data_IF_058023283409
#
_entry.id   IF_058023283409
#
_cell.length_a   1.000
_cell.length_b   1.000
_cell.length_c   1.000
_cell.angle_alpha   90.00
_cell.angle_beta   90.00
_cell.angle_gamma   90.00
#
_symmetry.space_group_name_H-M   'P 1'
#
loop_
_entity.id
_entity.type
_entity.pdbx_description
1 polymer ?
#
# COMPACT_ATOMS: atom_id res chain seq x y z
N UNK A 1 -35.45 -23.76 -29.17
CA UNK A 1 -35.35 -25.11 -29.09
C UNK A 1 -33.96 -25.54 -28.69
N UNK A 2 -33.62 -25.80 -28.02
CA UNK A 2 -32.05 -26.83 -27.56
C UNK A 2 -32.47 -27.83 -26.29
N UNK A 3 -32.90 -28.78 -26.07
CA UNK A 3 -32.90 -29.50 -24.53
C UNK A 3 -31.40 -30.76 -24.18
N UNK A 4 -30.63 -30.07 -23.27
CA UNK A 4 -30.21 -31.77 -23.02
C UNK A 4 -30.32 -31.86 -21.29
N UNK A 5 -30.89 -31.83 -20.36
CA UNK A 5 -30.37 -33.20 -19.51
C UNK A 5 -29.22 -33.14 -18.81
N UNK A 6 -29.24 -32.64 -18.16
CA UNK A 6 -28.19 -32.66 -17.34
C UNK A 6 -28.38 -34.07 -16.67
N UNK A 7 -27.67 -35.17 -16.77
CA UNK A 7 -27.45 -36.72 -16.60
C UNK A 7 -26.67 -36.81 -15.28
N UNK A 8 -27.03 -36.89 -13.92
CA UNK A 8 -26.55 -37.64 -12.92
C UNK A 8 -25.19 -38.11 -13.01
N UNK A 9 -24.66 -38.66 -14.39
CA UNK A 9 -23.60 -39.22 -14.62
C UNK A 9 -22.27 -38.20 -15.05
N UNK A 10 -22.81 -36.66 -14.93
CA UNK A 10 -21.46 -35.61 -15.65
C UNK A 10 -20.91 -35.22 -14.07
N UNK A 11 -21.94 -35.57 -13.25
CA UNK A 11 -21.37 -35.01 -11.81
C UNK A 11 -20.58 -35.64 -11.20
N UNK A 12 -20.85 -37.10 -11.13
CA UNK A 12 -20.21 -38.34 -11.17
C UNK A 12 -18.71 -38.39 -11.40
N UNK A 13 -18.65 -38.14 -12.68
CA UNK A 13 -17.60 -38.02 -13.68
C UNK A 13 -16.82 -36.70 -12.92
N UNK A 14 -17.24 -35.77 -13.21
CA UNK A 14 -16.80 -34.37 -12.05
C UNK A 14 -15.75 -34.77 -10.88
N UNK A 15 -17.03 -35.51 -10.05
CA UNK A 15 -15.86 -35.79 -8.88
C UNK A 15 -15.30 -37.11 -8.95
N UNK A 16 -15.39 -37.79 -9.38
CA UNK A 16 -14.40 -38.95 -9.89
C UNK A 16 -12.71 -38.68 -10.69
N UNK A 17 -12.97 -37.32 -11.55
CA UNK A 17 -11.86 -36.75 -11.95
C UNK A 17 -11.40 -35.75 -10.75
N UNK A 18 -11.83 -35.57 -10.02
CA UNK A 18 -11.41 -34.80 -9.18
C UNK A 18 -10.99 -35.43 -7.74
N UNK A 19 -11.24 -36.47 -7.92
CA UNK A 19 -10.94 -37.28 -7.02
C UNK A 19 -9.58 -38.20 -7.43
N UNK A 20 -9.35 -38.58 -8.82
CA UNK A 20 -8.22 -38.74 -9.70
C UNK A 20 -6.70 -37.87 -9.57
N UNK A 21 -7.58 -36.22 -10.35
CA UNK A 21 -6.68 -35.33 -9.74
C UNK A 21 -6.12 -35.14 -8.17
N UNK A 22 -6.58 -35.52 -7.70
CA UNK A 22 -6.55 -35.66 -5.59
C UNK A 22 -5.61 -36.58 -5.84
N UNK A 23 -5.34 -37.86 -6.33
CA UNK A 23 -4.77 -39.26 -6.36
C UNK A 23 -3.51 -39.19 -6.78
N UNK A 24 -3.36 -37.88 -7.99
CA UNK A 24 -1.97 -38.09 -8.88
C UNK A 24 -0.91 -36.94 -8.37
N UNK A 25 -1.06 -36.11 -7.01
CA UNK A 25 -0.71 -35.37 -6.64
C UNK A 25 0.52 -36.28 -5.27
N UNK A 26 0.07 -37.82 -4.95
CA UNK A 26 0.64 -38.73 -4.56
C UNK A 26 1.94 -39.47 -5.13
N UNK A 27 3.21 -38.24 -5.28
CA UNK A 27 4.02 -38.80 -5.63
C UNK A 27 5.02 -38.87 -4.35
N UNK A 28 5.07 -39.84 -3.41
CA UNK A 28 5.72 -40.06 -2.08
C UNK A 28 7.08 -39.77 -2.40
N UNK A 29 7.84 -38.34 -2.31
CA UNK A 29 9.22 -37.83 -2.32
C UNK A 29 9.72 -38.33 -0.96
N UNK A 30 10.07 -39.79 -1.17
CA UNK A 30 10.85 -40.53 -0.09
C UNK A 30 12.08 -39.98 0.39
N UNK A 31 12.50 -39.33 1.26
CA UNK A 31 13.44 -39.09 1.82
C UNK A 31 13.08 -37.79 3.04
N UNK A 32 12.69 -37.79 3.94
CA UNK A 32 13.05 -37.25 5.63
C UNK A 32 12.04 -36.51 5.75
N UNK A 33 10.68 -37.23 5.56
CA UNK A 33 9.26 -36.73 6.17
C UNK A 33 8.97 -37.92 7.41
N UNK A 34 9.38 -37.31 8.71
CA UNK A 34 8.39 -37.97 9.70
C UNK A 34 6.92 -38.00 9.61
N UNK A 35 6.03 -39.45 9.92
CA UNK A 35 4.85 -39.29 9.48
C UNK A 35 4.36 -38.43 11.15
N UNK A 36 4.20 -37.05 10.65
CA UNK A 36 3.48 -36.09 11.19
C UNK A 36 2.33 -36.25 11.00
N UNK A 37 1.00 -36.56 11.87
CA UNK A 37 -0.28 -36.39 11.71
C UNK A 37 -0.66 -35.06 11.10
N UNK A 38 -1.71 -34.98 10.24
CA UNK A 38 -1.76 -34.01 9.55
C UNK A 38 -2.33 -32.66 9.95
N UNK A 39 -2.86 -33.15 11.15
CA UNK A 39 -3.57 -31.97 12.46
C UNK A 39 -2.08 -31.37 13.00
N UNK A 40 -1.05 -31.99 13.73
CA UNK A 40 -0.19 -31.40 13.66
C UNK A 40 0.99 -30.69 13.17
N UNK A 41 0.76 -31.20 11.86
CA UNK A 41 1.55 -30.14 10.87
C UNK A 41 0.95 -28.78 10.79
N UNK A 42 -0.31 -28.66 10.41
CA UNK A 42 -1.17 -27.71 10.17
C UNK A 42 -1.31 -26.82 11.47
N UNK A 43 -1.14 -27.23 12.43
CA UNK A 43 -0.94 -26.77 14.05
C UNK A 43 0.41 -26.30 13.64
N UNK A 44 2.01 -26.53 13.31
CA UNK A 44 3.02 -26.13 13.60
C UNK A 44 3.34 -25.06 12.38
N UNK A 45 2.67 -25.37 11.22
CA UNK A 45 2.53 -23.98 10.01
C UNK A 45 1.76 -22.78 10.66
N UNK A 46 0.27 -23.25 11.04
CA UNK A 46 -0.40 -22.20 11.22
C UNK A 46 0.34 -21.22 13.15
N UNK A 47 1.21 -22.09 13.74
CA UNK A 47 1.90 -21.77 15.14
C UNK A 47 3.13 -21.26 14.62
N UNK A 48 3.97 -21.22 13.62
CA UNK A 48 5.36 -20.41 12.92
C UNK A 48 4.86 -19.31 12.45
N UNK A 49 3.57 -19.67 11.57
CA UNK A 49 3.10 -18.57 10.76
C UNK A 49 2.89 -17.09 11.93
N UNK A 50 2.21 -17.59 12.65
CA UNK A 50 1.62 -16.43 13.69
C UNK A 50 3.06 -16.27 14.39
N UNK A 51 3.98 -16.68 14.74
CA UNK A 51 4.71 -16.18 15.57
C UNK A 51 5.76 -15.05 14.73
N UNK A 52 5.89 -15.63 13.56
CA UNK A 52 6.23 -14.86 12.58
C UNK A 52 5.89 -13.36 12.14
N UNK A 53 4.99 -13.36 12.09
CA UNK A 53 3.56 -12.27 11.99
C UNK A 53 3.88 -11.48 13.28
N UNK A 54 3.43 -12.18 14.46
CA UNK A 54 3.79 -11.59 15.60
C UNK A 54 5.03 -10.73 15.80
N UNK A 55 6.38 -11.26 15.48
CA UNK A 55 7.95 -11.26 15.21
C UNK A 55 7.67 -9.79 14.74
N UNK A 56 7.08 -9.68 12.84
CA UNK A 56 7.27 -8.41 11.76
C UNK A 56 6.43 -7.90 12.51
N UNK A 57 5.40 -7.02 13.63
CA UNK A 57 4.49 -6.40 14.33
C UNK A 57 5.24 -6.02 15.29
N UNK A 58 6.01 -6.90 16.39
CA UNK A 58 6.10 -6.55 17.51
C UNK A 58 7.61 -5.65 17.44
N UNK A 59 8.44 -6.19 16.13
CA UNK A 59 10.01 -5.97 15.94
C UNK A 59 10.92 -5.88 17.31
N UNK A 60 10.58 -6.92 17.99
CA UNK A 60 11.03 -6.76 19.33
C UNK A 60 12.75 -6.62 19.15
N UNK A 61 13.84 -6.85 18.48
CA UNK A 61 14.90 -6.49 17.89
C UNK A 61 15.29 -5.34 17.16
N UNK A 62 14.39 -4.74 16.41
CA UNK A 62 14.53 -4.17 15.61
C UNK A 62 15.12 -4.82 14.23
N UNK A 63 15.17 -6.23 14.21
CA UNK A 63 15.37 -6.84 12.95
C UNK A 63 14.22 -6.54 11.46
N UNK A 64 14.89 -6.34 10.80
CA UNK A 64 14.46 -5.73 8.96
C UNK A 64 13.15 -6.99 9.20
N UNK A 65 12.31 -6.57 8.59
CA UNK A 65 10.80 -7.62 8.43
C UNK A 65 11.20 -9.12 7.27
N UNK A 66 12.09 -8.43 6.10
CA UNK A 66 12.43 -9.53 5.71
C UNK A 66 13.52 -10.65 6.49
N UNK A 67 14.08 -10.50 7.40
CA UNK A 67 15.19 -11.18 8.02
C UNK A 67 13.89 -11.74 9.08
N UNK A 68 12.94 -11.65 9.74
CA UNK A 68 12.14 -12.57 10.63
C UNK A 68 11.29 -13.25 9.24
N UNK A 69 10.88 -12.91 8.28
CA UNK A 69 10.00 -13.60 7.15
C UNK A 69 11.12 -14.46 6.91
N UNK A 70 12.23 -14.15 6.39
CA UNK A 70 13.19 -15.39 5.87
C UNK A 70 13.49 -16.15 7.28
N UNK A 71 13.45 -16.01 8.22
CA UNK A 71 13.45 -16.90 9.35
C UNK A 71 12.76 -17.90 9.46
N UNK A 72 11.13 -17.01 9.67
CA UNK A 72 9.87 -18.54 9.90
C UNK A 72 10.48 -19.33 8.46
N UNK A 73 10.34 -18.80 7.06
CA UNK A 73 10.04 -19.55 5.93
C UNK A 73 11.19 -20.50 5.56
N UNK A 74 12.27 -20.50 6.67
CA UNK A 74 13.67 -21.34 6.51
C UNK A 74 12.90 -22.25 7.72
N UNK A 75 12.71 -21.80 8.39
CA UNK A 75 12.09 -22.66 9.59
C UNK A 75 10.96 -24.05 8.82
N UNK A 76 10.05 -23.61 8.36
CA UNK A 76 9.07 -24.16 7.66
C UNK A 76 9.70 -25.18 6.76
N UNK A 77 10.96 -24.68 6.27
CA UNK A 77 11.56 -25.52 5.11
C UNK A 77 12.19 -26.70 6.00
N UNK A 78 13.50 -26.18 6.80
CA UNK A 78 13.81 -26.84 7.21
C UNK A 78 12.90 -28.15 8.24
N UNK A 79 11.75 -27.89 8.82
CA UNK A 79 10.98 -28.26 9.92
C UNK A 79 10.64 -29.78 8.43
N UNK A 80 10.51 -29.86 7.13
CA UNK A 80 9.88 -30.08 6.16
C UNK A 80 8.08 -30.07 6.12
N UNK A 81 7.88 -28.96 6.80
CA UNK A 81 6.09 -28.34 7.15
C UNK A 81 5.61 -28.22 5.98
N UNK A 82 6.28 -27.41 5.22
CA UNK A 82 6.32 -27.03 3.49
C UNK A 82 7.63 -27.73 2.41
N UNK A 83 7.36 -28.15 1.52
CA UNK A 83 7.70 -29.01 0.05
C UNK A 83 8.46 -28.28 -0.83
N UNK A 84 9.78 -28.48 -0.59
CA UNK A 84 10.47 -27.14 -1.70
C UNK A 84 10.19 -26.33 -2.49
N UNK A 85 9.74 -27.94 -3.46
CA UNK A 85 9.25 -27.99 -5.04
C UNK A 85 7.56 -26.89 -4.46
N UNK A 86 7.00 -27.36 -3.57
CA UNK A 86 5.42 -25.85 -3.42
C UNK A 86 6.04 -24.83 -3.35
N UNK A 87 6.67 -24.65 -2.24
CA UNK A 87 7.15 -23.27 -1.95
C UNK A 87 8.24 -22.65 -3.21
N UNK A 88 8.94 -23.35 -4.03
CA UNK A 88 9.06 -22.79 -5.83
C UNK A 88 8.09 -22.86 -6.75
N UNK A 89 7.35 -23.37 -6.42
CA UNK A 89 5.62 -23.25 -7.71
C UNK A 89 5.22 -22.32 -7.43
N UNK A 90 5.07 -21.87 -5.96
CA UNK A 90 4.12 -20.80 -5.67
C UNK A 90 5.10 -19.23 -6.25
N UNK A 91 6.42 -19.04 -5.87
CA UNK A 91 7.38 -18.23 -6.22
C UNK A 91 7.44 -18.08 -7.81
N UNK A 92 7.28 -19.13 -8.31
CA UNK A 92 6.89 -18.97 -9.99
C UNK A 92 5.46 -18.54 -10.74
N UNK A 93 4.84 -18.73 -9.84
CA UNK A 93 3.52 -18.30 -9.99
C UNK A 93 3.11 -17.02 -10.17
N UNK A 94 4.02 -16.77 -8.61
CA UNK A 94 3.67 -14.80 -8.67
C UNK A 94 4.89 -14.13 -9.05
N UNK A 95 5.58 -14.88 -9.77
CA UNK A 95 6.60 -13.90 -10.39
C UNK A 95 6.42 -12.84 -10.70
N UNK A 96 5.04 -12.36 -11.74
CA UNK A 96 4.80 -11.17 -12.39
C UNK A 96 4.52 -10.21 -11.26
N UNK A 97 3.98 -10.47 -10.04
CA UNK A 97 3.94 -9.63 -9.21
C UNK A 97 4.83 -9.10 -8.01
N UNK A 98 5.96 -9.68 -8.35
CA UNK A 98 7.25 -9.39 -7.69
C UNK A 98 8.06 -8.10 -9.16
N UNK A 99 7.81 -8.38 -10.39
CA UNK A 99 8.68 -7.65 -11.02
C UNK A 99 7.34 -6.42 -11.18
N UNK A 100 6.10 -6.23 -10.97
CA UNK A 100 5.38 -5.41 -10.61
C UNK A 100 6.25 -4.30 -9.70
N UNK A 101 6.55 -4.66 -8.52
CA UNK A 101 6.66 -3.88 -7.48
C UNK A 101 7.59 -3.62 -7.40
N UNK A 102 8.86 -4.40 -8.52
CA UNK A 102 10.30 -3.83 -8.65
C UNK A 102 10.16 -2.33 -9.22
N UNK A 103 9.46 -3.05 -10.72
CA UNK A 103 9.32 -1.63 -11.48
C UNK A 103 8.56 -0.25 -11.08
N UNK A 104 7.50 -0.64 -10.00
CA UNK A 104 6.60 0.34 -9.54
C UNK A 104 7.60 1.17 -8.38
N UNK A 105 8.62 0.52 -7.64
CA UNK A 105 9.20 1.13 -6.39
C UNK A 105 10.57 2.02 -7.13
N UNK A 106 11.02 1.51 -8.40
CA UNK A 106 11.72 1.76 -9.17
C UNK A 106 11.41 3.13 -9.91
N UNK A 107 10.21 3.37 -10.29
CA UNK A 107 9.79 4.27 -10.94
C UNK A 107 9.53 5.45 -9.70
N UNK A 108 9.10 4.98 -8.81
CA UNK A 108 8.89 5.90 -7.31
C UNK A 108 10.15 6.63 -6.81
N UNK A 109 11.19 5.83 -7.23
CA UNK A 109 12.68 6.29 -6.81
C UNK A 109 13.00 7.19 -8.12
N UNK A 110 12.52 6.55 -9.26
CA UNK A 110 13.20 7.94 -10.21
C UNK A 110 12.36 8.85 -10.25
N UNK A 111 11.09 8.89 -9.94
CA UNK A 111 10.53 10.55 -10.02
C UNK A 111 11.03 11.21 -8.45
N UNK A 112 11.19 10.32 -7.40
CA UNK A 112 11.86 10.97 -6.71
C UNK A 112 12.67 11.64 -6.98
N UNK A 113 13.64 11.44 -7.40
CA UNK A 113 15.64 11.38 -7.96
C UNK A 113 15.18 13.19 -9.09
N UNK A 114 14.51 12.72 -9.99
CA UNK A 114 14.06 13.43 -10.72
C UNK A 114 13.29 14.90 -9.88
N UNK A 115 13.36 14.97 -8.97
CA UNK A 115 12.22 15.80 -8.05
C UNK A 115 10.89 16.03 -8.21
N UNK A 116 10.13 15.22 -8.98
CA UNK A 116 8.42 15.31 -9.09
C UNK A 116 7.39 15.74 -8.35
N UNK A 117 8.09 14.97 -6.63
CA UNK A 117 6.87 15.36 -5.88
C UNK A 117 7.54 16.41 -4.79
N UNK A 118 8.51 17.12 -4.95
CA UNK A 118 9.19 18.18 -4.02
C UNK A 118 8.32 19.57 -5.03
N UNK A 119 8.36 19.12 -6.67
CA UNK A 119 7.58 20.41 -7.62
C UNK A 119 6.17 20.21 -7.44
N UNK A 120 5.75 19.01 -7.01
CA UNK A 120 4.46 19.28 -6.78
C UNK A 120 3.73 19.41 -5.74
N UNK A 121 4.80 19.36 -4.46
CA UNK A 121 4.41 20.29 -2.98
C UNK A 121 4.46 21.72 -3.43
N UNK A 122 5.28 22.19 -4.17
CA UNK A 122 5.53 23.79 -4.20
C UNK A 122 4.29 24.01 -4.57
N UNK A 123 3.81 23.54 -5.59
CA UNK A 123 2.68 23.53 -6.85
C UNK A 123 1.34 23.49 -5.69
N UNK A 124 1.03 22.76 -5.31
CA UNK A 124 -0.03 23.00 -4.06
C UNK A 124 0.11 23.75 -3.04
N UNK A 125 1.22 24.21 -2.75
CA UNK A 125 1.52 25.67 -1.92
C UNK A 125 1.36 26.59 -2.47
N UNK A 126 1.51 26.85 -4.12
CA UNK A 126 1.10 28.27 -4.54
C UNK A 126 -0.39 28.44 -4.74
N UNK A 127 -0.79 27.08 -4.94
CA UNK A 127 -2.24 27.31 -4.98
C UNK A 127 -2.94 27.16 -4.12
N UNK A 128 -2.65 27.10 -2.87
CA UNK A 128 -3.35 27.27 -1.77
C UNK A 128 -3.65 29.02 -1.59
N UNK A 129 -3.05 30.00 -2.36
CA UNK A 129 -3.32 31.45 -2.34
C UNK A 129 -2.95 31.72 -0.86
N UNK A 130 -2.35 31.38 0.20
CA UNK A 130 -1.97 31.33 1.91
C UNK A 130 -2.70 31.31 2.61
N UNK A 131 -4.03 30.38 2.21
CA UNK A 131 -4.99 29.64 3.14
C UNK A 131 -4.68 28.78 3.67
N UNK A 132 -4.35 28.07 4.92
CA UNK A 132 -3.96 27.36 5.19
C UNK A 132 -5.20 26.27 5.68
N UNK A 133 -6.23 26.37 5.13
CA UNK A 133 -7.29 25.36 5.29
C UNK A 133 -7.33 24.89 3.30
N UNK A 134 -6.64 25.86 2.60
CA UNK A 134 -6.73 25.24 1.43
C UNK A 134 -5.18 24.54 0.81
N UNK A 135 -4.69 24.57 1.46
CA UNK A 135 -3.31 24.04 1.69
C UNK A 135 -3.26 22.74 2.14
N UNK A 136 -4.18 22.87 2.78
CA UNK A 136 -4.57 21.01 4.16
C UNK A 136 -5.09 20.51 2.67
N UNK A 137 -5.88 21.31 2.29
CA UNK A 137 -7.25 20.10 0.84
C UNK A 137 -6.27 19.95 -0.13
N UNK A 138 -5.04 20.85 -0.36
CA UNK A 138 -4.46 20.88 -1.73
C UNK A 138 -3.06 19.61 -1.14
N UNK A 139 -2.34 19.45 -0.28
CA UNK A 139 -1.51 18.51 0.14
C UNK A 139 -2.76 17.22 0.61
N UNK A 140 -3.69 16.96 1.04
CA UNK A 140 -4.60 15.71 0.87
C UNK A 140 -4.30 15.07 -0.45
N UNK A 141 -5.62 16.57 -1.25
CA UNK A 141 -5.46 15.67 -2.85
C UNK A 141 -3.88 15.09 -3.35
N UNK A 142 -3.37 16.33 -3.24
CA UNK A 142 -2.03 15.53 -3.43
C UNK A 142 -1.31 14.42 -3.24
N UNK A 143 -0.82 13.90 -1.78
CA UNK A 143 -1.24 13.35 -1.23
C UNK A 143 -1.69 11.60 -1.74
N UNK A 144 -3.26 11.83 -1.97
CA UNK A 144 -4.21 10.70 -2.43
C UNK A 144 -4.13 10.53 -3.76
N UNK A 145 -3.67 11.78 -4.71
CA UNK A 145 -2.83 11.49 -6.33
C UNK A 145 -1.83 10.06 -6.47
N UNK A 146 -0.86 11.23 -5.42
CA UNK A 146 0.51 10.03 -5.63
C UNK A 146 0.41 8.62 -4.81
N UNK A 147 -0.34 8.62 -4.11
CA UNK A 147 -0.51 7.51 -3.50
C UNK A 147 -1.85 6.48 -4.77
N UNK A 148 -2.89 6.90 -4.95
CA UNK A 148 -3.53 6.28 -6.50
C UNK A 148 -2.77 5.94 -7.50
N UNK A 149 -1.63 6.76 -7.41
CA UNK A 149 -0.97 6.30 -9.04
C UNK A 149 0.26 5.54 -8.76
N UNK A 150 1.34 5.78 -7.47
CA UNK A 150 2.09 5.46 -6.78
C UNK A 150 1.93 4.10 -5.76
N UNK A 151 3.05 3.29 -5.02
CA UNK A 151 2.80 2.19 -3.78
C UNK A 151 2.58 3.05 -2.67
N UNK A 152 1.19 2.94 -1.85
CA UNK A 152 1.05 3.72 -0.91
C UNK A 152 2.58 3.75 0.56
N UNK A 153 3.23 2.56 0.82
CA UNK A 153 4.83 2.67 1.13
C UNK A 153 5.44 3.75 0.66
N UNK A 154 5.54 3.66 -0.94
CA UNK A 154 6.54 4.38 -1.53
C UNK A 154 6.42 6.00 -1.38
N UNK A 155 4.71 6.25 -1.27
CA UNK A 155 3.81 7.55 -0.83
C UNK A 155 4.23 7.79 0.57
N UNK A 156 4.44 7.32 1.37
CA UNK A 156 4.13 7.42 3.14
C UNK A 156 5.85 7.76 3.16
N UNK A 157 7.01 7.28 2.61
CA UNK A 157 8.15 8.18 2.73
C UNK A 157 8.71 8.90 2.03
N UNK A 158 7.96 9.04 1.03
CA UNK A 158 8.72 10.50 0.42
C UNK A 158 7.93 11.74 0.73
N UNK A 159 6.51 11.34 1.13
CA UNK A 159 5.43 12.72 1.01
C UNK A 159 5.49 12.84 2.42
N UNK A 160 6.41 12.51 3.32
CA UNK A 160 6.23 12.79 5.10
C UNK A 160 7.18 13.70 4.92
N UNK A 161 8.97 13.12 5.03
CA UNK A 161 9.01 14.46 4.82
C UNK A 161 9.55 15.80 4.14
N UNK A 162 8.93 15.52 3.07
CA UNK A 162 8.37 16.80 1.92
C UNK A 162 7.29 17.59 2.42
N UNK A 163 6.29 16.85 2.96
CA UNK A 163 4.86 17.97 4.18
C UNK A 163 5.76 18.59 5.26
N UNK A 164 6.54 17.50 5.90
CA UNK A 164 7.20 17.82 7.25
C UNK A 164 8.08 19.52 6.60
N UNK A 165 8.93 19.42 5.52
CA UNK A 165 9.57 20.29 5.77
C UNK A 165 8.98 21.97 4.44
N UNK A 166 7.74 21.41 3.94
CA UNK A 166 6.83 22.58 3.76
C UNK A 166 6.26 23.67 4.78
N UNK A 167 5.56 22.31 5.33
CA UNK A 167 4.57 22.84 6.88
C UNK A 167 5.63 23.93 8.24
N UNK A 168 6.70 22.74 7.96
CA UNK A 168 7.57 23.63 8.87
C UNK A 168 8.34 25.07 8.34
N UNK A 169 8.56 24.85 7.48
CA UNK A 169 9.12 26.77 6.28
C UNK A 169 7.75 26.94 6.57
N UNK A 170 6.65 26.96 6.58
CA UNK A 170 5.42 27.88 6.82
C UNK A 170 4.83 28.07 8.38
N UNK A 171 5.59 27.40 9.27
CA UNK A 171 5.25 27.49 10.54
C UNK A 171 3.75 27.34 11.13
N UNK A 172 3.69 26.17 9.94
CA UNK A 172 1.75 25.60 10.76
C UNK A 172 2.59 24.45 11.31
N UNK A 173 1.19 24.09 11.92
CA UNK A 173 1.42 22.58 13.06
C UNK A 173 1.81 21.46 11.87
N UNK A 174 2.61 20.15 12.19
CA UNK A 174 2.92 19.29 11.56
C UNK A 174 2.13 18.24 11.62
N UNK A 175 1.76 17.91 12.96
CA UNK A 175 1.05 16.77 13.22
C UNK A 175 -0.42 16.62 12.35
N UNK A 176 -0.92 17.65 11.69
CA UNK A 176 -2.79 17.20 11.20
C UNK A 176 -2.08 17.34 10.04
N UNK A 177 -1.26 17.89 9.49
CA UNK A 177 -0.98 17.37 7.63
C UNK A 177 -0.09 16.04 8.11
N UNK A 178 0.44 15.84 8.41
CA UNK A 178 0.72 13.93 8.00
C UNK A 178 0.45 13.36 8.13
N UNK A 179 -1.33 13.54 9.53
CA UNK A 179 -1.91 12.36 9.86
C UNK A 179 -2.89 12.46 8.50
N UNK A 180 -3.22 13.69 8.46
CA UNK A 180 -4.05 13.80 7.00
C UNK A 180 -3.72 12.76 5.62
N UNK A 181 -2.65 13.39 5.46
CA UNK A 181 -1.63 12.52 4.10
C UNK A 181 -1.41 11.23 4.69
N UNK A 182 -0.91 10.85 5.97
CA UNK A 182 -0.93 9.04 6.22
C UNK A 182 -2.04 8.22 5.51
N UNK A 183 -3.51 8.91 6.51
CA UNK A 183 -4.62 8.33 6.61
C UNK A 183 -5.32 8.21 4.73
N UNK A 184 -5.15 9.59 4.31
CA UNK A 184 -5.68 9.55 2.94
C UNK A 184 -4.55 8.52 2.21
N UNK A 185 -3.51 8.76 1.86
CA UNK A 185 -2.94 7.99 1.25
C UNK A 185 -3.19 6.02 1.60
N UNK A 186 -3.46 6.00 2.72
CA UNK A 186 -3.78 4.39 2.69
C UNK A 186 -5.33 3.76 1.74
N UNK A 187 -6.52 5.00 2.45
CA UNK A 187 -7.87 5.11 1.81
C UNK A 187 -7.94 5.19 0.48
N UNK A 188 -6.57 5.97 -0.31
CA UNK A 188 -6.63 6.07 -1.70
C UNK A 188 -5.95 5.31 -2.36
N UNK A 189 -4.91 4.33 -1.50
CA UNK A 189 -4.65 3.03 -2.97
C UNK A 189 -5.25 2.14 -2.59
N UNK A 190 -6.70 2.27 -1.86
CA UNK A 190 -7.62 1.34 -2.52
C UNK A 190 -8.71 1.19 -4.20
N UNK A 191 -7.89 2.33 -4.85
CA UNK A 191 -8.73 2.77 -6.19
C UNK A 191 -7.83 1.88 -6.93
N UNK A 192 -6.90 1.63 -7.07
CA UNK A 192 -6.26 0.88 -8.11
C UNK A 192 -4.50 -0.22 -7.67
N UNK A 193 -5.27 -1.17 -8.51
CA UNK A 193 -4.62 -2.39 -8.03
C UNK A 193 -2.59 -2.04 -8.00
N UNK A 194 -2.50 -1.19 -8.60
CA UNK A 194 -0.64 -0.74 -8.43
C UNK A 194 -0.51 -0.54 -7.04
N UNK A 195 -1.76 0.52 -6.60
CA UNK A 195 -1.26 1.14 -5.25
C UNK A 195 -1.13 0.71 -4.12
N UNK A 196 -1.65 -0.62 -3.71
CA UNK A 196 -1.42 -1.71 -2.76
C UNK A 196 -0.95 -2.89 -3.30
N UNK A 197 0.07 -3.58 -2.50
CA UNK A 197 0.39 -5.28 -2.11
C UNK A 197 -0.53 -5.92 -2.23
N UNK A 198 -1.81 -5.52 -1.39
CA UNK A 198 -2.77 -6.43 -0.89
C UNK A 198 -3.61 -6.63 -2.31
N UNK A 199 -3.63 -4.96 -3.11
CA UNK A 199 -4.55 -5.34 -4.20
C UNK A 199 -4.47 -6.04 -5.41
N UNK A 200 -3.24 -6.36 -5.64
CA UNK A 200 -2.16 -6.61 -7.00
C UNK A 200 -2.55 -8.49 -6.61
N UNK A 201 -2.10 -8.71 -4.68
CA UNK A 201 -2.40 -10.45 -4.63
C UNK A 201 -3.95 -10.67 -5.08
N UNK A 202 -4.88 -9.63 -4.45
CA UNK A 202 -5.83 -10.22 -5.32
C UNK A 202 -6.23 -10.54 -6.41
N UNK A 203 -6.13 -9.40 -7.47
CA UNK A 203 -6.26 -9.35 -9.04
C UNK A 203 -4.92 -10.69 -9.23
N UNK A 204 -4.17 -10.62 -8.92
CA UNK A 204 -3.15 -12.24 -8.91
C UNK A 204 -3.93 -13.48 -8.76
N UNK A 205 -4.85 -13.21 -7.98
CA UNK A 205 -5.76 -14.54 -6.90
C UNK A 205 -6.99 -14.82 -8.08
N UNK A 206 -7.71 -14.09 -8.17
CA UNK A 206 -9.54 -13.49 -9.36
C UNK A 206 -8.65 -12.95 -10.31
N UNK A 207 -9.43 -13.62 -11.42
CA UNK A 207 -9.22 -13.15 -12.57
C UNK A 207 -9.76 -11.16 -12.67
N UNK A 208 -9.76 -10.33 -12.40
CA UNK A 208 -10.07 -9.12 -12.55
C UNK A 208 -9.38 -8.25 -12.83
N UNK A 209 -9.95 -8.15 -14.50
CA UNK A 209 -9.79 -6.91 -15.32
C UNK A 209 -9.40 -5.77 -14.53
N UNK A 210 -8.49 -4.69 -14.93
CA UNK A 210 -8.34 -3.11 -14.35
C UNK A 210 -9.63 -2.47 -14.70
N UNK A 211 -10.49 -2.73 -15.34
CA UNK A 211 -11.37 -1.74 -15.73
C UNK A 211 -12.45 -2.38 -14.57
N UNK A 212 -12.67 -3.53 -14.53
CA UNK A 212 -13.56 -4.51 -13.65
C UNK A 212 -13.43 -4.06 -12.36
N UNK A 213 -11.94 -4.40 -11.76
CA UNK A 213 -11.52 -3.63 -10.57
C UNK A 213 -11.92 -2.11 -10.01
N UNK A 214 -11.46 -1.42 -10.94
CA UNK A 214 -12.08 -0.11 -10.83
C UNK A 214 -13.52 0.42 -10.73
N UNK A 215 -14.33 -0.55 -11.89
CA UNK A 215 -15.51 -0.23 -11.93
C UNK A 215 -16.09 -1.27 -10.02
N UNK A 216 -15.53 -1.82 -9.61
CA UNK A 216 -16.32 -2.68 -8.23
C UNK A 216 -15.24 -1.73 -7.09
N UNK A 217 -14.46 -1.00 -7.29
CA UNK A 217 -13.29 -0.26 -6.09
C UNK A 217 -13.76 1.38 -5.96
N UNK A 218 -14.24 2.05 -7.34
CA UNK A 218 -13.98 3.22 -7.14
C UNK A 218 -14.92 4.05 -6.52
N UNK A 219 -16.36 3.42 -6.61
CA UNK A 219 -17.40 4.29 -5.65
C UNK A 219 -17.03 4.34 -4.27
N UNK A 220 -16.91 2.61 -3.42
CA UNK A 220 -16.51 2.75 -2.15
C UNK A 220 -15.09 3.72 -1.68
N UNK A 221 -14.11 3.45 -2.82
CA UNK A 221 -12.96 4.41 -2.80
C UNK A 221 -13.19 5.88 -2.42
N UNK A 222 -13.41 6.69 -3.62
CA UNK A 222 -14.13 7.57 -3.19
C UNK A 222 -15.39 8.21 -2.01
N UNK A 223 -15.78 7.08 -1.74
CA UNK A 223 -16.92 7.37 -0.42
C UNK A 223 -16.02 7.24 0.90
N UNK A 224 -15.10 6.40 1.15
CA UNK A 224 -14.12 6.51 2.22
C UNK A 224 -13.02 7.27 2.25
N UNK A 225 -13.02 8.11 1.03
CA UNK A 225 -11.41 9.38 0.58
C UNK A 225 -12.37 10.44 1.04
N UNK A 226 -13.62 10.55 0.62
CA UNK A 226 -14.79 11.72 1.48
C UNK A 226 -14.94 11.49 2.75
N UNK A 227 -15.56 10.40 3.16
CA UNK A 227 -15.02 10.21 4.23
C UNK A 227 -14.07 10.58 5.63
N UNK A 228 -13.01 10.27 5.25
CA UNK A 228 -11.52 10.33 5.58
C UNK A 228 -11.11 12.07 5.39
N UNK A 229 -11.75 12.75 4.48
CA UNK A 229 -11.77 14.06 4.32
C UNK A 229 -12.35 15.16 5.57
N UNK A 230 -13.57 14.31 5.49
CA UNK A 230 -13.94 14.82 6.24
C UNK A 230 -14.31 14.78 7.49
N UNK A 231 -14.01 13.87 8.19
CA UNK A 231 -13.63 13.52 9.61
C UNK A 231 -12.02 14.05 10.14
N UNK A 232 -11.00 14.44 8.60
CA UNK A 232 -10.20 15.26 9.01
C UNK A 232 -10.36 16.46 9.16
N UNK A 233 -11.28 17.17 8.01
CA UNK A 233 -11.38 18.62 8.33
C UNK A 233 -12.63 18.82 9.43
N UNK A 234 -13.21 18.14 9.91
CA UNK A 234 -13.64 17.97 11.36
C UNK A 234 -13.08 18.33 12.56
N UNK A 235 -11.78 17.18 12.74
CA UNK A 235 -11.32 16.93 13.95
C UNK A 235 -9.92 17.94 13.97
N UNK A 236 -9.74 18.65 12.43
CA UNK A 236 -9.00 19.72 12.69
C UNK A 236 -8.97 20.83 11.99
N UNK A 237 -10.42 20.96 12.06
CA UNK A 237 -10.99 22.18 12.12
C UNK A 237 -10.81 23.82 12.75
N UNK A 238 -10.73 23.34 13.72
CA UNK A 238 -10.39 24.29 14.92
C UNK A 238 -9.01 24.58 15.03
N UNK A 239 -7.96 23.02 14.62
CA UNK A 239 -6.39 23.67 14.41
C UNK A 239 -6.15 24.30 13.47
N UNK A 240 -6.80 23.85 12.22
CA UNK A 240 -6.77 24.80 10.83
C UNK A 240 -7.07 26.21 10.72
N UNK A 241 -7.93 26.28 10.89
CA UNK A 241 -8.81 27.25 11.54
C UNK A 241 -8.12 28.71 12.49
N UNK A 242 -7.86 28.57 13.38
CA UNK A 242 -6.65 29.04 14.16
C UNK A 242 -5.51 29.53 13.52
N UNK A 243 -4.90 28.46 12.89
CA UNK A 243 -3.34 28.79 12.13
C UNK A 243 -3.70 29.59 10.64
N UNK A 244 -5.61 29.03 10.41
CA UNK A 244 -5.72 29.83 8.78
C UNK A 244 -5.72 31.44 9.05
N UNK A 245 -6.14 32.17 10.39
CA UNK A 245 -6.41 33.52 10.89
C UNK A 245 -4.55 33.91 10.99
N UNK A 246 -4.40 33.04 11.93
CA UNK A 246 -2.60 33.75 11.78
C UNK A 246 -1.67 33.93 10.76
N UNK A 247 -2.28 32.64 9.54
CA UNK A 247 -1.14 32.61 8.29
C UNK A 247 -2.28 34.08 7.38
N UNK A 248 -3.07 34.29 8.22
CA UNK A 248 -3.96 35.97 6.76
C UNK A 248 -3.38 37.02 7.66
N UNK A 249 -3.53 37.21 9.20
CA UNK A 249 -2.61 38.26 9.53
C UNK A 249 -0.96 38.56 9.06
N UNK A 250 -0.30 37.05 9.00
CA UNK A 250 0.99 37.40 8.71
C UNK A 250 0.96 37.95 7.54
N UNK A 251 0.37 37.90 6.32
CA UNK A 251 0.17 37.99 5.11
C UNK A 251 0.13 39.64 5.05
N UNK A 252 -0.16 40.17 5.86
CA UNK A 252 -0.36 41.74 5.42
C UNK A 252 0.66 42.56 5.54
N UNK A 253 2.02 41.78 6.69
CA UNK A 253 3.15 42.10 5.72
C UNK A 253 3.82 41.18 4.91
N UNK A 254 5.03 42.00 4.26
CA UNK A 254 5.68 41.46 2.92
C UNK A 254 6.36 40.48 3.06
N UNK A 255 6.32 39.66 4.41
CA UNK A 255 7.53 38.70 4.88
C UNK A 255 6.95 37.29 4.50
N UNK A 256 5.37 37.07 4.26
CA UNK A 256 4.71 35.84 3.74
C UNK A 256 4.93 35.84 2.38
N UNK A 257 5.11 36.99 1.70
CA UNK A 257 5.62 36.90 0.45
C UNK A 257 6.59 36.05 0.01
N UNK A 258 7.57 36.71 0.56
CA UNK A 258 9.14 36.78 0.77
C UNK A 258 9.33 35.16 1.39
N UNK A 259 8.54 34.48 2.30
CA UNK A 259 8.36 33.48 2.27
C UNK A 259 8.15 32.18 1.25
N UNK A 260 7.06 32.58 0.50
CA UNK A 260 6.29 31.83 -0.14
C UNK A 260 7.20 31.51 -1.59
N UNK A 261 8.05 32.76 -2.10
CA UNK A 261 8.99 33.01 -3.19
C UNK A 261 10.46 32.40 -2.35
N UNK A 262 10.71 32.31 -1.16
CA UNK A 262 11.89 31.64 -0.73
C UNK A 262 11.80 30.16 -0.71
N UNK A 263 10.71 29.47 -0.35
CA UNK A 263 10.30 28.18 -0.80
C UNK A 263 10.50 27.74 -2.30
N UNK A 264 9.66 28.70 -3.16
CA UNK A 264 10.16 28.54 -4.44
C UNK A 264 11.14 28.34 -5.34
N UNK A 265 12.10 29.40 -4.67
CA UNK A 265 13.49 29.38 -4.96
C UNK A 265 14.51 28.64 -4.49
N UNK A 266 14.13 27.84 -2.89
CA UNK A 266 14.91 26.99 -2.24
C UNK A 266 14.39 26.10 -2.90
N UNK A 267 13.42 25.70 -3.37
CA UNK A 267 13.12 24.06 -4.46
C UNK A 267 13.56 24.16 -5.52
N UNK A 268 13.70 25.37 -6.01
CA UNK A 268 13.86 25.57 -7.22
C UNK A 268 15.21 25.82 -7.32
N UNK A 269 16.65 25.93 -6.27
CA UNK A 269 17.73 25.54 -5.90
C UNK A 269 18.41 24.27 -5.53
N UNK A 270 17.17 23.52 -5.41
CA UNK A 270 18.20 21.99 -5.04
C UNK A 270 18.19 21.52 -6.38
N UNK A 271 19.82 21.75 -6.36
CA UNK A 271 20.12 21.06 -7.92
C UNK A 271 20.01 19.76 -8.60
N UNK A 272 19.24 20.36 -9.32
CA UNK A 272 19.16 18.94 -10.07
C UNK A 272 20.29 18.20 -10.34
#
# INVERSE_FOLDING_TARGET
>A
MYPCILSNQGLVLAVRNVRALLLHKGTPTMLLFVQIPTLTRTILIVLITTVTLIGIMVRPWKLNEAVTTMTGASLLLILGLISPYDAFSTLVHDWNTFFFFLGMMSLSALAEVAGIFGWLAVQAALLSRNSARRLFFNTFLLGSLISMLLSNDATALILTPLIYTLVTRLRLPVLPFLFACTFVADTASFLLPVSNPINIIITSRFPLDLLTFLRLFFLPSLVVIGINLGVFYLLYSTEVLLYGIIMQHDNDTDESRVKLRCVSQTFGNVRL
#
